data_IF_774080445138
#
_entry.id   IF_774080445138
#
_cell.length_a   1.000
_cell.length_b   1.000
_cell.length_c   1.000
_cell.angle_alpha   90.00
_cell.angle_beta   90.00
_cell.angle_gamma   90.00
#
_symmetry.space_group_name_H-M   'P 1'
#
loop_
_entity.id
_entity.type
_entity.pdbx_description
1 polymer ?
#
# COMPACT_ATOMS: atom_id res chain seq x y z
N UNK A 1 -4.59 -6.71 11.24
CA UNK A 1 -3.46 -6.06 11.62
C UNK A 1 -3.25 -5.18 12.93
N UNK A 2 -2.20 -4.87 13.74
CA UNK A 2 -2.22 -4.43 14.54
C UNK A 2 -2.26 -2.73 14.43
N UNK A 3 -3.69 -2.52 15.19
CA UNK A 3 -3.90 -0.85 14.46
C UNK A 3 -3.27 0.39 15.75
N UNK A 4 -2.50 1.49 15.08
CA UNK A 4 -2.18 2.43 16.01
C UNK A 4 -2.81 2.55 17.55
N UNK A 5 -4.27 2.73 17.45
CA UNK A 5 -4.54 2.62 18.83
C UNK A 5 -4.24 1.32 20.29
N UNK A 6 -4.42 -0.03 19.55
CA UNK A 6 -3.57 -1.13 19.66
C UNK A 6 -2.49 -1.18 20.22
N UNK A 7 -1.87 -0.70 19.37
CA UNK A 7 -0.02 -0.11 19.38
C UNK A 7 0.08 0.76 20.73
N UNK A 8 -1.02 1.77 20.89
CA UNK A 8 -0.56 2.52 22.01
C UNK A 8 -0.96 2.09 23.60
N UNK A 9 -2.17 1.17 23.09
CA UNK A 9 -2.80 0.73 24.83
C UNK A 9 -2.12 -0.52 24.98
N UNK A 10 -1.32 -0.96 23.95
CA UNK A 10 -0.64 -2.42 24.73
C UNK A 10 0.37 -2.91 24.22
N UNK A 11 1.03 -1.74 23.62
CA UNK A 11 2.00 -1.59 23.15
C UNK A 11 3.25 -1.36 24.17
N UNK A 12 4.28 -1.84 24.31
CA UNK A 12 5.82 -1.55 25.48
C UNK A 12 6.51 -0.33 24.85
N UNK A 13 7.36 0.87 25.59
CA UNK A 13 7.90 1.25 24.43
C UNK A 13 8.79 0.98 24.07
N UNK A 14 9.04 1.80 23.01
CA UNK A 14 9.97 1.40 21.45
C UNK A 14 11.47 1.33 22.42
N UNK A 15 11.48 2.43 22.96
CA UNK A 15 13.14 2.82 23.39
C UNK A 15 13.81 1.68 24.67
N UNK A 16 12.28 1.30 25.51
CA UNK A 16 12.50 -0.46 26.28
C UNK A 16 12.81 -1.44 25.50
N UNK A 17 12.13 -1.52 24.83
CA UNK A 17 12.23 -3.25 23.62
C UNK A 17 13.62 -2.79 23.16
N UNK A 18 13.96 -2.29 22.54
CA UNK A 18 15.28 -1.73 21.61
C UNK A 18 16.70 -1.81 22.48
N UNK A 19 16.33 -1.47 24.14
CA UNK A 19 17.72 -2.01 25.15
C UNK A 19 17.46 -3.10 25.45
N UNK A 20 16.28 -3.82 25.57
CA UNK A 20 16.38 -4.94 25.72
C UNK A 20 16.98 -6.15 24.12
N UNK A 21 16.63 -5.39 23.43
CA UNK A 21 17.10 -6.08 22.09
C UNK A 21 18.54 -6.21 22.13
N UNK A 22 19.19 -5.19 22.23
CA UNK A 22 20.61 -4.71 22.53
C UNK A 22 21.47 -5.34 23.51
N UNK A 23 20.89 -5.95 24.30
CA UNK A 23 20.92 -6.74 25.92
C UNK A 23 21.55 -8.33 25.19
N UNK A 24 20.37 -8.74 24.24
CA UNK A 24 20.28 -9.76 23.53
C UNK A 24 21.08 -10.25 22.64
N UNK A 25 21.41 -8.98 21.86
CA UNK A 25 22.27 -9.05 20.86
C UNK A 25 24.02 -9.27 21.56
N UNK A 26 23.91 -8.74 22.64
CA UNK A 26 25.36 -8.89 22.78
C UNK A 26 25.77 -10.09 23.32
N UNK A 27 24.94 -11.19 23.77
CA UNK A 27 24.77 -12.63 23.93
C UNK A 27 24.83 -13.37 22.63
N UNK A 28 24.65 -13.14 21.86
CA UNK A 28 24.27 -14.05 20.32
C UNK A 28 25.59 -13.95 19.46
N UNK A 29 26.30 -14.60 18.94
CA UNK A 29 27.17 -14.61 17.61
C UNK A 29 26.62 -14.31 16.13
N UNK A 30 25.20 -14.93 15.86
CA UNK A 30 24.77 -14.95 14.96
C UNK A 30 23.14 -14.13 14.82
N UNK A 31 23.05 -13.98 14.02
CA UNK A 31 21.62 -13.23 13.35
C UNK A 31 20.96 -13.63 12.39
N UNK A 32 19.85 -14.05 12.38
CA UNK A 32 19.65 -15.46 11.60
C UNK A 32 17.98 -14.64 11.84
N UNK A 33 17.59 -14.74 9.66
CA UNK A 33 16.01 -14.13 9.23
C UNK A 33 16.34 -14.82 7.86
N UNK A 34 14.99 -14.98 7.43
CA UNK A 34 14.56 -14.73 6.17
C UNK A 34 14.53 -13.51 5.03
N UNK A 35 15.48 -13.26 4.43
CA UNK A 35 15.82 -11.75 3.88
C UNK A 35 16.18 -11.13 5.11
N UNK A 36 17.26 -11.31 6.11
CA UNK A 36 17.44 -10.96 7.09
C UNK A 36 18.16 -9.18 6.52
N UNK A 37 17.95 -9.02 5.89
CA UNK A 37 18.56 -7.55 5.63
C UNK A 37 17.34 -6.32 5.31
N UNK A 38 16.17 -6.85 5.38
CA UNK A 38 15.15 -5.93 5.67
C UNK A 38 15.22 -5.68 7.00
N UNK A 39 15.01 -6.90 8.14
CA UNK A 39 15.09 -6.10 9.21
C UNK A 39 16.06 -5.70 9.73
N UNK A 40 17.22 -6.13 9.57
CA UNK A 40 18.23 -5.23 9.85
C UNK A 40 17.59 -3.65 9.58
N UNK A 41 17.71 -3.62 8.50
CA UNK A 41 17.31 -1.90 8.34
C UNK A 41 16.44 -1.32 8.95
N UNK A 42 15.29 -2.23 9.38
CA UNK A 42 14.31 -1.33 9.99
C UNK A 42 14.78 -1.25 11.50
N UNK A 43 15.17 -2.17 11.88
CA UNK A 43 15.48 -2.30 13.44
C UNK A 43 16.41 -1.47 13.87
N UNK A 44 17.96 -1.52 12.69
CA UNK A 44 18.94 -0.33 12.96
C UNK A 44 18.24 1.13 12.59
N UNK A 45 17.23 1.32 11.85
CA UNK A 45 16.81 2.73 11.98
C UNK A 45 16.21 3.35 13.13
N UNK A 46 15.34 2.21 14.18
CA UNK A 46 14.83 2.65 15.11
C UNK A 46 15.80 2.77 16.28
N UNK A 47 16.88 2.33 16.25
CA UNK A 47 18.06 2.31 16.83
C UNK A 47 18.39 3.73 16.94
N UNK A 48 18.93 4.07 15.83
CA UNK A 48 19.70 5.27 15.16
C UNK A 48 18.46 6.17 15.49
N UNK A 49 17.36 6.13 15.02
CA UNK A 49 16.08 7.39 15.67
C UNK A 49 16.14 7.86 16.80
N UNK A 50 16.07 6.57 17.75
CA UNK A 50 16.44 6.69 19.31
C UNK A 50 17.35 7.07 20.19
N UNK A 51 18.18 7.13 18.91
CA UNK A 51 19.76 7.56 19.67
C UNK A 51 20.59 6.37 20.42
N UNK A 52 20.46 5.25 20.24
CA UNK A 52 20.65 3.69 21.18
C UNK A 52 21.97 3.41 20.70
N UNK A 53 23.12 3.39 20.85
CA UNK A 53 24.29 2.47 20.96
C UNK A 53 23.76 0.99 20.79
N UNK A 54 23.97 0.14 19.37
CA UNK A 54 23.83 -1.29 19.14
C UNK A 54 25.12 -1.71 18.51
N UNK A 55 25.13 -2.95 18.77
CA UNK A 55 26.07 -3.54 18.13
C UNK A 55 25.49 -4.94 16.84
N UNK A 56 24.48 -4.46 16.08
CA UNK A 56 23.24 -5.64 15.52
C UNK A 56 24.46 -5.34 14.06
N UNK A 57 24.70 -4.21 13.18
CA UNK A 57 25.11 -4.33 11.98
C UNK A 57 26.66 -5.12 12.45
N UNK A 58 27.39 -4.91 13.24
CA UNK A 58 28.31 -5.90 13.39
C UNK A 58 28.19 -7.43 13.62
N UNK A 59 27.04 -7.81 14.11
CA UNK A 59 26.93 -9.19 13.58
C UNK A 59 26.99 -9.90 12.59
N UNK A 60 27.08 -10.97 12.32
CA UNK A 60 27.01 -12.19 11.03
C UNK A 60 26.12 -12.49 10.77
N UNK A 61 25.51 -11.69 9.63
CA UNK A 61 24.03 -12.56 9.17
C UNK A 61 24.00 -13.84 8.60
N UNK A 62 22.92 -14.79 9.12
CA UNK A 62 22.48 -16.20 8.38
C UNK A 62 21.70 -15.49 7.82
N UNK A 63 21.51 -15.11 6.44
CA UNK A 63 19.96 -15.22 5.71
C UNK A 63 19.82 -16.74 4.91
N UNK A 64 18.39 -17.04 5.66
CA UNK A 64 18.45 -18.30 5.04
C UNK A 64 17.28 -18.04 3.79
N UNK A 65 17.01 -17.35 3.14
CA UNK A 65 16.71 -17.10 1.85
C UNK A 65 17.95 -17.22 0.53
N UNK A 66 18.95 -16.50 1.16
CA UNK A 66 20.13 -16.40 0.28
C UNK A 66 20.93 -18.01 0.46
N UNK A 67 20.98 -18.61 1.15
CA UNK A 67 21.61 -19.53 1.69
C UNK A 67 21.04 -20.56 0.92
N UNK A 68 19.22 -20.64 1.11
CA UNK A 68 18.60 -21.47 0.52
C UNK A 68 18.67 -22.01 -0.51
N UNK A 69 18.70 -20.67 -1.14
CA UNK A 69 18.57 -20.60 -2.98
C UNK A 69 19.22 -21.72 -3.59
N UNK A 70 20.76 -22.09 -3.42
CA UNK A 70 20.78 -23.29 -4.34
C UNK A 70 20.38 -24.30 -4.25
N UNK A 71 20.06 -24.71 -2.52
CA UNK A 71 19.35 -25.88 -2.38
C UNK A 71 17.90 -25.78 -2.81
N UNK A 72 17.54 -24.87 -2.65
CA UNK A 72 15.86 -25.22 -3.67
C UNK A 72 16.04 -25.07 -5.06
N UNK A 73 16.58 -24.33 -5.90
CA UNK A 73 16.92 -24.38 -7.42
C UNK A 73 16.12 -23.94 -8.19
N UNK A 74 15.10 -22.98 -7.72
CA UNK A 74 13.99 -22.52 -8.37
C UNK A 74 14.48 -21.66 -9.34
N UNK A 75 13.29 -21.87 -10.37
CA UNK A 75 13.68 -21.53 -11.57
C UNK A 75 13.46 -20.30 -11.91
N UNK A 76 13.58 -19.29 -12.63
CA UNK A 76 13.15 -17.82 -13.00
C UNK A 76 13.74 -16.88 -12.54
N UNK A 77 14.76 -17.10 -11.77
CA UNK A 77 16.10 -16.31 -11.37
C UNK A 77 16.78 -15.31 -12.77
N UNK A 78 17.08 -14.24 -12.46
CA UNK A 78 17.55 -13.07 -13.22
C UNK A 78 19.04 -14.04 -13.61
N UNK A 79 19.61 -13.68 -15.02
CA UNK A 79 20.44 -14.04 -16.03
C UNK A 79 21.15 -15.53 -15.66
N UNK A 80 19.92 -16.63 -15.71
CA UNK A 80 20.45 -17.89 -15.25
C UNK A 80 20.22 -18.33 -14.21
N UNK A 81 20.28 -17.51 -13.10
CA UNK A 81 20.47 -17.84 -11.73
C UNK A 81 18.98 -18.38 -10.98
N UNK A 82 19.08 -19.07 -10.44
CA UNK A 82 17.59 -19.87 -9.59
C UNK A 82 17.34 -18.73 -9.06
N UNK A 83 16.66 -18.51 -8.51
CA UNK A 83 15.15 -17.43 -8.16
C UNK A 83 15.28 -17.68 -6.20
N UNK A 84 15.46 -16.35 -5.59
CA UNK A 84 15.53 -16.78 -3.90
C UNK A 84 13.80 -17.65 -3.63
N UNK A 85 14.10 -18.45 -2.61
CA UNK A 85 13.27 -19.16 -2.34
C UNK A 85 12.13 -18.33 -1.15
N UNK A 86 11.04 -17.74 -1.35
CA UNK A 86 10.28 -17.60 -0.47
C UNK A 86 10.14 -18.73 1.16
N UNK A 87 9.91 -17.76 2.38
CA UNK A 87 9.82 -18.83 3.64
C UNK A 87 9.38 -20.11 3.11
N UNK A 88 7.63 -20.30 2.62
CA UNK A 88 6.93 -20.98 2.55
C UNK A 88 7.25 -22.29 1.56
N UNK A 89 8.62 -21.18 0.40
CA UNK A 89 8.99 -22.44 -0.18
C UNK A 89 10.07 -23.13 0.18
N UNK A 90 10.76 -22.51 0.78
CA UNK A 90 11.97 -23.27 1.43
C UNK A 90 11.52 -24.65 2.58
N UNK A 91 10.53 -23.73 3.56
CA UNK A 91 9.90 -24.87 4.26
C UNK A 91 9.48 -26.01 4.04
N UNK A 92 8.21 -25.81 2.51
CA UNK A 92 7.92 -27.34 2.02
C UNK A 92 9.05 -27.88 1.12
N UNK A 93 10.71 -27.29 0.65
CA UNK A 93 11.38 -28.36 0.08
C UNK A 93 12.55 -28.41 1.05
N UNK A 94 12.25 -28.37 2.52
CA UNK A 94 12.97 -28.92 4.08
C UNK A 94 11.83 -30.04 4.33
N UNK A 95 10.64 -29.85 4.16
CA UNK A 95 9.65 -30.94 5.39
C UNK A 95 8.74 -31.45 4.51
N UNK A 96 8.84 -31.32 3.18
CA UNK A 96 7.76 -31.78 2.08
C UNK A 96 6.18 -31.45 2.47
N UNK A 97 6.06 -30.66 3.61
CA UNK A 97 4.62 -29.75 3.33
C UNK A 97 4.68 -28.19 3.78
N UNK A 98 3.90 -27.70 3.65
CA UNK A 98 3.82 -26.21 4.16
C UNK A 98 3.35 -26.18 5.64
N UNK A 99 4.31 -24.80 6.68
CA UNK A 99 3.74 -24.48 7.65
C UNK A 99 2.09 -23.48 7.99
N UNK A 100 1.56 -24.18 9.07
CA UNK A 100 0.36 -23.20 9.21
C UNK A 100 0.81 -21.40 9.37
N UNK A 101 -0.63 -21.02 9.14
CA UNK A 101 -0.73 -19.59 9.79
C UNK A 101 0.80 -18.42 8.86
N UNK A 102 1.35 -19.17 7.85
CA UNK A 102 1.90 -18.15 7.07
C UNK A 102 1.42 -17.00 6.95
N UNK A 103 2.29 -15.30 6.98
CA UNK A 103 1.76 -13.95 7.91
C UNK A 103 1.88 -13.68 8.79
N UNK A 104 1.60 -14.61 9.88
CA UNK A 104 1.57 -14.23 11.42
C UNK A 104 3.33 -14.47 11.79
N UNK A 105 3.49 -12.67 12.66
CA UNK A 105 5.22 -12.58 12.58
C UNK A 105 5.19 -13.96 13.87
N UNK A 106 4.58 -14.78 14.72
CA UNK A 106 4.96 -15.81 15.66
C UNK A 106 5.14 -17.26 14.69
N UNK A 107 4.07 -17.24 13.31
CA UNK A 107 4.52 -18.44 12.54
C UNK A 107 5.60 -18.43 12.02
N UNK A 108 5.86 -17.34 11.28
CA UNK A 108 7.26 -16.72 10.46
C UNK A 108 8.14 -16.57 11.09
N UNK A 109 8.38 -16.72 12.87
CA UNK A 109 9.62 -16.78 13.47
C UNK A 109 9.65 -18.20 13.37
N UNK A 110 8.98 -18.25 13.51
CA UNK A 110 9.16 -20.39 14.37
C UNK A 110 9.55 -21.13 13.14
N UNK A 111 8.78 -20.64 12.08
CA UNK A 111 9.11 -21.33 10.81
C UNK A 111 10.64 -20.96 10.06
N UNK A 112 11.01 -19.69 10.54
CA UNK A 112 12.21 -19.39 9.97
C UNK A 112 13.45 -19.72 11.06
N UNK A 113 12.97 -19.98 12.63
CA UNK A 113 14.07 -20.41 13.28
C UNK A 113 13.97 -22.30 13.11
N UNK A 114 13.24 -22.75 12.52
CA UNK A 114 12.83 -24.26 12.03
C UNK A 114 13.84 -24.84 11.18
N UNK A 115 13.90 -23.90 10.26
CA UNK A 115 14.15 -23.81 8.46
C UNK A 115 15.79 -23.52 9.26
N UNK A 116 16.37 -22.48 9.58
CA UNK A 116 17.59 -22.47 10.23
C UNK A 116 18.04 -23.39 10.88
N UNK A 117 17.60 -24.07 11.82
CA UNK A 117 18.23 -24.82 12.69
C UNK A 117 18.30 -26.44 11.65
N UNK A 118 17.26 -26.44 10.88
CA UNK A 118 17.34 -27.79 9.78
C UNK A 118 18.68 -27.62 8.68
N UNK A 119 18.84 -25.78 8.29
CA UNK A 119 19.43 -25.78 7.12
C UNK A 119 21.19 -26.20 7.92
N UNK A 120 20.99 -25.97 9.32
CA UNK A 120 22.55 -26.27 9.58
C UNK A 120 22.61 -27.86 10.77
N UNK A 121 21.37 -28.18 10.73
CA UNK A 121 21.98 -30.30 10.71
C UNK A 121 22.25 -30.80 9.79
N UNK A 122 21.83 -30.19 8.10
CA UNK A 122 21.66 -30.81 7.17
C UNK A 122 23.47 -30.45 6.11
N UNK A 123 23.41 -29.06 6.73
CA UNK A 123 24.73 -28.81 6.34
C UNK A 123 24.83 -28.10 5.43
N UNK A 124 23.71 -27.18 4.80
CA UNK A 124 23.92 -26.23 4.12
C UNK A 124 24.64 -24.59 4.40
N UNK A 125 24.80 -24.53 6.34
CA UNK A 125 24.90 -23.16 6.58
C UNK A 125 26.16 -23.55 6.54
N UNK A 126 27.45 -22.74 6.10
CA UNK A 126 28.78 -22.75 6.39
C UNK A 126 28.99 -22.75 7.39
N UNK A 127 30.36 -23.21 8.40
CA UNK A 127 30.74 -22.86 9.66
C UNK A 127 31.66 -21.55 9.98
N UNK A 128 31.47 -20.67 8.79
CA UNK A 128 32.08 -19.40 8.69
C UNK A 128 30.74 -18.69 9.01
N UNK A 129 30.15 -18.49 8.49
CA UNK A 129 28.45 -18.08 8.52
C UNK A 129 28.01 -18.72 10.16
N UNK A 130 28.15 -19.56 10.80
CA UNK A 130 27.73 -19.61 12.11
C UNK A 130 28.93 -19.42 13.03
N UNK A 131 29.68 -18.89 12.61
CA UNK A 131 30.97 -18.49 13.55
C UNK A 131 30.74 -19.76 14.76
N UNK A 132 31.47 -20.88 14.24
CA UNK A 132 31.75 -22.27 15.24
C UNK A 132 32.59 -23.29 14.31
N UNK A 133 32.84 -24.13 14.89
CA UNK A 133 33.97 -25.09 14.48
C UNK A 133 33.02 -26.44 13.68
N UNK A 134 33.52 -27.11 13.26
CA UNK A 134 33.14 -28.57 12.57
C UNK A 134 33.32 -29.05 13.30
N UNK A 135 33.88 -29.37 14.44
CA UNK A 135 33.44 -30.42 15.65
C UNK A 135 32.05 -30.17 16.49
N UNK A 136 31.49 -28.90 16.73
CA UNK A 136 30.71 -28.35 17.23
C UNK A 136 29.60 -28.50 16.32
N UNK A 137 29.80 -28.11 15.02
CA UNK A 137 28.83 -28.66 14.29
C UNK A 137 28.36 -30.29 14.06
N UNK A 138 29.36 -30.68 13.68
CA UNK A 138 29.08 -32.23 14.08
C UNK A 138 28.67 -33.11 15.27
N UNK A 139 28.71 -32.37 16.57
CA UNK A 139 28.21 -32.78 17.88
C UNK A 139 26.45 -32.31 17.89
N UNK A 140 26.41 -30.89 16.93
CA UNK A 140 25.03 -30.36 16.88
C UNK A 140 24.38 -31.37 16.29
N UNK A 141 25.15 -31.99 15.29
CA UNK A 141 24.00 -33.24 14.53
C UNK A 141 24.20 -34.47 15.23
N UNK A 142 24.64 -34.84 16.19
CA UNK A 142 24.81 -35.93 17.06
C UNK A 142 23.46 -35.84 17.93
N UNK A 143 23.28 -34.29 18.06
CA UNK A 143 22.47 -33.84 19.49
C UNK A 143 20.85 -34.26 18.80
N UNK A 144 21.20 -33.49 17.26
CA UNK A 144 19.21 -33.93 16.68
C UNK A 144 19.81 -34.63 15.38
N UNK A 145 19.69 -35.97 15.73
CA UNK A 145 19.71 -37.10 14.09
C UNK A 145 18.66 -36.79 13.52
N UNK A 146 17.30 -36.28 14.26
CA UNK A 146 16.05 -36.00 13.48
C UNK A 146 15.57 -34.66 13.00
N UNK A 147 14.45 -34.41 12.06
CA UNK A 147 14.55 -32.89 11.25
C UNK A 147 13.96 -32.45 12.63
N UNK A 148 14.54 -30.83 12.35
CA UNK A 148 14.01 -30.02 13.38
C UNK A 148 12.71 -29.97 13.73
N UNK A 149 11.84 -30.20 14.94
CA UNK A 149 10.65 -30.21 15.49
C UNK A 149 10.02 -28.54 15.23
N UNK A 150 9.20 -27.79 15.47
CA UNK A 150 8.80 -26.80 15.53
C UNK A 150 9.30 -26.54 16.97
N UNK A 151 9.56 -25.08 17.40
CA UNK A 151 9.90 -24.64 18.46
C UNK A 151 8.66 -24.43 19.24
N UNK A 152 7.08 -24.23 18.77
CA UNK A 152 6.02 -23.87 19.72
C UNK A 152 6.68 -22.56 20.33
N UNK A 153 6.94 -21.56 19.84
CA UNK A 153 7.30 -20.28 20.46
C UNK A 153 6.01 -19.76 20.73
N UNK A 154 5.15 -19.88 21.79
CA UNK A 154 4.02 -18.92 22.19
C UNK A 154 4.50 -17.48 22.33
N UNK A 155 3.84 -16.52 21.79
CA UNK A 155 3.57 -15.18 21.90
C UNK A 155 2.40 -15.32 23.22
N UNK A 156 2.91 -14.56 24.42
CA UNK A 156 1.83 -14.72 25.53
C UNK A 156 0.90 -13.65 25.75
N UNK A 157 0.69 -13.36 24.25
CA UNK A 157 -0.71 -12.64 24.07
C UNK A 157 -1.42 -13.48 23.26
N UNK A 158 -2.54 -13.39 24.39
CA UNK A 158 -3.69 -14.14 23.88
C UNK A 158 -4.26 -13.94 22.54
N UNK A 159 -3.89 -14.03 21.42
CA UNK A 159 -4.29 -13.91 19.74
C UNK A 159 -5.49 -14.10 19.45
N UNK A 160 -6.42 -14.90 20.50
CA UNK A 160 -7.76 -15.44 20.45
C UNK A 160 -8.35 -14.46 21.40
N UNK A 161 -7.72 -13.42 21.71
CA UNK A 161 -8.53 -12.32 22.20
C UNK A 161 -8.89 -11.32 21.16
N UNK A 162 -7.89 -10.87 20.02
CA UNK A 162 -7.49 -10.03 19.12
C UNK A 162 -9.10 -11.13 18.19
N UNK A 163 -9.07 -11.86 17.75
CA UNK A 163 -9.98 -12.35 16.96
C UNK A 163 -11.82 -11.82 17.88
N UNK A 164 -11.38 -12.54 18.99
CA UNK A 164 -12.77 -12.04 20.06
C UNK A 164 -13.60 -10.73 19.96
N UNK A 165 -12.55 -10.37 20.45
CA UNK A 165 -12.43 -8.44 20.09
C UNK A 165 -12.96 -8.15 18.71
N UNK A 166 -12.46 -8.35 17.72
CA UNK A 166 -12.88 -8.09 16.42
C UNK A 166 -14.57 -8.43 16.17
N UNK A 167 -15.15 -9.70 16.90
CA UNK A 167 -15.95 -9.56 17.10
C UNK A 167 -17.24 -9.23 17.57
N UNK A 168 -16.38 -8.10 19.04
CA UNK A 168 -17.39 -7.00 19.49
C UNK A 168 -16.96 -5.66 19.44
N UNK A 169 -16.02 -5.19 18.64
CA UNK A 169 -16.39 -4.16 17.88
C UNK A 169 -17.25 -4.19 16.83
N UNK A 170 -18.14 -4.00 17.54
CA UNK A 170 -19.46 -3.87 16.32
C UNK A 170 -19.35 -2.17 15.45
N UNK A 171 -18.92 -2.34 14.39
CA UNK A 171 -18.39 -1.34 13.49
C UNK A 171 -20.25 -1.37 13.04
N UNK A 172 -20.78 -0.74 13.15
CA UNK A 172 -22.36 -0.57 13.05
C UNK A 172 -22.62 -1.64 11.66
N UNK A 173 -23.31 -2.40 11.31
CA UNK A 173 -23.62 -3.28 10.55
C UNK A 173 -23.45 -2.34 9.24
N UNK A 174 -22.77 -2.98 8.11
CA UNK A 174 -22.59 -1.81 6.90
C UNK A 174 -24.08 -1.38 6.53
N UNK A 175 -24.94 -2.06 6.75
CA UNK A 175 -26.19 -1.41 6.33
C UNK A 175 -26.40 0.01 7.52
N UNK A 176 -25.85 -0.22 8.11
CA UNK A 176 -25.98 1.20 9.33
C UNK A 176 -25.27 2.47 8.23
N UNK A 177 -24.16 2.43 7.59
CA UNK A 177 -23.76 3.11 6.28
C UNK A 177 -24.31 3.48 5.53
N UNK A 178 -24.94 4.79 5.50
CA UNK A 178 -25.76 5.89 4.36
C UNK A 178 -24.96 5.70 3.21
N UNK A 179 -24.63 4.73 2.37
CA UNK A 179 -24.13 4.13 1.25
C UNK A 179 -24.63 5.44 0.27
N UNK A 180 -25.90 6.25 0.76
CA UNK A 180 -26.13 7.35 -0.12
C UNK A 180 -25.36 8.61 -0.12
N UNK A 181 -24.45 8.64 0.66
CA UNK A 181 -23.76 9.84 0.72
C UNK A 181 -21.88 9.37 0.48
N UNK A 182 -21.50 8.22 0.44
CA UNK A 182 -20.63 7.76 -0.16
C UNK A 182 -20.38 7.40 -1.41
N UNK A 183 -19.11 8.24 -1.40
CA UNK A 183 -19.01 8.57 -3.04
C UNK A 183 -17.18 7.94 -3.26
N UNK A 184 -16.30 7.12 -4.41
CA UNK A 184 -15.39 7.50 -4.73
C UNK A 184 -14.65 8.19 -5.59
N UNK A 185 -14.13 8.72 -5.44
CA UNK A 185 -13.22 9.92 -6.52
C UNK A 185 -11.90 9.32 -6.67
N UNK A 186 -11.29 8.73 -6.27
CA UNK A 186 -10.14 8.42 -6.46
C UNK A 186 -9.85 6.94 -7.07
N UNK A 187 -10.24 7.49 -8.40
CA UNK A 187 -10.55 6.29 -9.61
C UNK A 187 -9.63 6.18 -10.08
N UNK A 188 -8.81 4.88 -10.68
CA UNK A 188 -7.91 5.41 -12.45
C UNK A 188 -8.53 4.34 -12.99
N UNK A 189 -8.73 4.79 -14.40
CA UNK A 189 -8.79 3.94 -15.35
C UNK A 189 -7.90 3.26 -16.17
N UNK A 190 -8.46 2.78 -17.55
CA UNK A 190 -7.54 2.39 -18.54
C UNK A 190 -6.36 3.35 -19.38
N UNK A 191 -6.72 4.27 -18.41
CA UNK A 191 -5.70 5.46 -19.25
C UNK A 191 -4.70 5.85 -17.96
N UNK A 192 -4.63 5.21 -17.33
CA UNK A 192 -3.31 4.92 -16.22
C UNK A 192 -2.62 3.68 -16.22
N UNK A 193 -2.29 4.41 -17.65
CA UNK A 193 -1.29 2.89 -18.19
C UNK A 193 -1.21 1.89 -17.13
N UNK A 194 -0.71 0.55 -17.33
CA UNK A 194 -0.15 -0.60 -16.52
C UNK A 194 -0.37 -0.20 -15.34
N UNK A 195 -0.94 0.54 -14.52
CA UNK A 195 -1.37 0.81 -12.98
C UNK A 195 -2.94 0.59 -12.78
N UNK A 196 -3.81 0.27 -13.85
CA UNK A 196 -5.27 0.19 -13.64
C UNK A 196 -5.84 -0.46 -14.90
N UNK A 197 -6.69 -1.46 -14.78
CA UNK A 197 -7.44 -2.36 -15.67
C UNK A 197 -9.03 -1.92 -16.12
N UNK A 198 -9.03 -0.93 -15.52
CA UNK A 198 -11.03 -0.55 -15.00
C UNK A 198 -11.18 0.10 -16.20
N UNK A 199 -12.39 -0.48 -16.90
CA UNK A 199 -12.69 0.84 -17.80
C UNK A 199 -14.12 1.68 -17.25
N UNK A 200 -13.93 2.48 -17.91
CA UNK A 200 -14.72 3.80 -17.76
C UNK A 200 -16.37 3.33 -17.66
N UNK A 201 -16.75 2.51 -18.41
CA UNK A 201 -18.39 2.29 -18.31
C UNK A 201 -18.57 1.27 -17.43
N UNK A 202 -17.12 0.31 -16.38
CA UNK A 202 -17.52 -0.24 -15.41
C UNK A 202 -17.54 0.22 -14.46
N UNK A 203 -16.57 1.72 -13.96
CA UNK A 203 -16.67 2.35 -13.05
C UNK A 203 -18.12 3.11 -12.66
N UNK A 204 -18.52 3.50 -13.95
CA UNK A 204 -19.60 4.20 -13.62
C UNK A 204 -21.37 3.32 -13.87
N UNK A 205 -20.78 2.06 -14.16
CA UNK A 205 -21.75 0.75 -13.94
C UNK A 205 -21.59 0.68 -12.79
N UNK A 206 -20.44 0.36 -11.91
CA UNK A 206 -20.57 0.04 -10.89
C UNK A 206 -21.59 1.45 -9.25
N UNK A 207 -21.12 2.23 -9.59
CA UNK A 207 -21.39 3.61 -9.43
C UNK A 207 -22.87 3.70 -9.49
N UNK A 208 -23.38 3.56 -10.39
CA UNK A 208 -25.12 3.57 -10.20
C UNK A 208 -25.74 2.28 -9.48
N UNK A 209 -24.97 0.87 -10.45
CA UNK A 209 -25.63 0.33 -8.89
C UNK A 209 -25.38 0.02 -7.40
N UNK A 210 -24.44 0.61 -7.31
CA UNK A 210 -24.53 0.93 -5.77
C UNK A 210 -24.94 1.79 -5.65
N UNK A 211 -25.92 2.98 -6.16
CA UNK A 211 -26.76 4.06 -6.13
C UNK A 211 -25.31 5.33 -5.65
N UNK A 212 -24.66 5.44 -5.71
CA UNK A 212 -23.79 6.64 -5.25
C UNK A 212 -24.21 7.88 -5.97
N UNK A 213 -23.96 8.95 -5.06
CA UNK A 213 -24.39 10.69 -5.84
C UNK A 213 -23.47 11.08 -6.61
N UNK A 214 -22.50 10.63 -6.28
CA UNK A 214 -20.74 11.26 -7.23
C UNK A 214 -19.78 10.14 -7.38
N UNK A 215 -19.18 10.33 -8.47
CA UNK A 215 -17.82 9.05 -9.36
C UNK A 215 -16.86 9.91 -9.02
N UNK A 216 -15.53 9.39 -8.84
CA UNK A 216 -14.49 9.91 -9.20
C UNK A 216 -13.59 9.50 -10.53
N UNK A 217 -13.17 10.60 -10.88
CA UNK A 217 -11.34 9.86 -11.97
C UNK A 217 -10.46 10.48 -12.03
N UNK A 218 -9.33 9.90 -11.72
CA UNK A 218 -8.03 11.16 -11.14
C UNK A 218 -7.18 10.46 -12.01
N UNK A 219 -6.91 10.24 -13.67
CA UNK A 219 -5.82 9.33 -14.15
C UNK A 219 -4.70 9.57 -13.73
N UNK A 220 -3.43 8.51 -13.60
CA UNK A 220 -2.20 8.77 -13.05
C UNK A 220 -1.74 9.70 -14.25
N UNK A 221 -1.01 11.06 -13.96
CA UNK A 221 -0.45 11.60 -14.70
C UNK A 221 -1.25 12.72 -16.67
N UNK A 222 -2.66 12.13 -16.68
CA UNK A 222 -2.95 12.58 -18.05
C UNK A 222 -4.76 12.97 -17.79
N UNK A 223 -5.73 13.17 -18.43
CA UNK A 223 -6.67 14.05 -18.79
C UNK A 223 -7.30 13.28 -20.08
N UNK A 224 -6.86 11.99 -20.61
CA UNK A 224 -6.96 11.72 -21.36
C UNK A 224 -8.42 10.66 -21.16
N UNK A 225 -8.51 10.27 -20.39
CA UNK A 225 -10.36 9.64 -19.96
C UNK A 225 -11.15 10.48 -19.85
N UNK A 226 -11.00 12.35 -19.33
CA UNK A 226 -11.85 12.69 -18.96
C UNK A 226 -13.06 13.03 -19.74
N UNK A 227 -13.25 13.54 -20.90
CA UNK A 227 -14.27 13.56 -21.75
C UNK A 227 -14.73 12.54 -21.79
N UNK A 228 -14.13 11.51 -22.04
CA UNK A 228 -15.48 9.84 -22.00
C UNK A 228 -15.65 9.56 -21.25
N UNK A 229 -15.31 9.83 -19.81
CA UNK A 229 -16.00 9.60 -18.44
C UNK A 229 -16.84 10.59 -18.11
N UNK A 230 -16.90 11.96 -18.69
CA UNK A 230 -17.92 12.69 -18.47
C UNK A 230 -19.56 12.15 -19.45
N UNK A 231 -19.19 12.09 -20.45
CA UNK A 231 -19.86 11.65 -21.73
C UNK A 231 -21.12 10.38 -20.88
N UNK A 232 -19.81 9.45 -20.36
CA UNK A 232 -20.73 8.41 -20.27
C UNK A 232 -21.52 8.36 -19.02
N UNK A 233 -21.14 9.00 -17.81
CA UNK A 233 -21.96 9.83 -16.78
C UNK A 233 -23.38 10.41 -17.13
N UNK A 234 -23.06 11.51 -18.24
CA UNK A 234 -24.30 12.22 -19.14
C UNK A 234 -25.43 10.86 -19.39
N UNK A 235 -24.38 10.23 -20.05
CA UNK A 235 -25.48 8.44 -20.83
C UNK A 235 -25.85 7.44 -19.33
N UNK A 236 -25.66 7.16 -18.83
CA UNK A 236 -26.10 7.08 -17.30
C UNK A 236 -26.95 7.71 -17.06
N UNK A 237 -27.19 9.06 -16.84
CA UNK A 237 -27.89 9.96 -16.16
C UNK A 237 -29.46 10.14 -17.12
N UNK A 238 -29.01 9.68 -18.41
CA UNK A 238 -30.28 9.46 -19.12
C UNK A 238 -30.97 8.61 -19.15
N UNK A 239 -30.17 7.52 -19.09
CA UNK A 239 -30.98 6.11 -18.32
C UNK A 239 -31.36 6.37 -16.96
N UNK A 240 -31.18 6.88 -16.05
CA UNK A 240 -32.04 7.11 -15.23
C UNK A 240 -33.36 7.87 -14.86
N UNK A 241 -32.92 8.84 -15.69
CA UNK A 241 -34.44 10.05 -15.61
C UNK A 241 -35.37 8.81 -16.20
N UNK A 242 -34.77 7.79 -17.73
CA UNK A 242 -36.32 7.70 -18.54
C UNK A 242 -36.38 6.29 -17.50
N UNK A 243 -35.82 5.92 -16.24
CA UNK A 243 -36.54 4.96 -15.75
C UNK A 243 -37.66 5.15 -14.97
N UNK A 244 -36.74 6.44 -14.23
CA UNK A 244 -37.75 7.12 -13.04
C UNK A 244 -39.04 7.28 -13.50
N UNK A 245 -38.83 8.07 -15.20
CA UNK A 245 -40.42 8.44 -15.75
C UNK A 245 -41.03 7.51 -16.24
N UNK A 246 -40.44 5.63 -16.65
CA UNK A 246 -41.26 5.16 -17.20
C UNK A 246 -41.97 4.33 -15.50
N UNK A 247 -41.31 4.32 -14.56
CA UNK A 247 -41.91 4.35 -13.05
C UNK A 247 -43.12 5.14 -12.73
N UNK A 248 -43.16 6.68 -12.89
CA UNK A 248 -44.22 7.61 -12.59
C UNK A 248 -45.02 7.07 -13.71
N UNK A 249 -45.24 7.14 -15.05
CA UNK A 249 -46.04 6.56 -15.65
C UNK A 249 -46.63 5.34 -15.48
N UNK A 250 -46.06 4.38 -15.04
CA UNK A 250 -46.77 3.03 -14.38
C UNK A 250 -47.51 2.99 -13.22
N UNK A 251 -46.54 3.87 -12.29
CA UNK A 251 -47.42 4.38 -11.12
C UNK A 251 -48.87 4.62 -11.14
N UNK A 252 -48.96 6.47 -12.12
CA UNK A 252 -50.24 6.56 -12.27
C UNK A 252 -51.00 5.87 -12.85
N UNK A 253 -50.76 4.99 -14.07
CA UNK A 253 -51.75 4.00 -15.02
C UNK A 253 -52.34 2.65 -13.69
N UNK A 254 -51.26 2.38 -12.74
CA UNK A 254 -52.20 1.64 -11.73
C UNK A 254 -53.37 2.38 -10.62
N UNK A 255 -52.59 3.64 -9.98
CA UNK A 255 -53.71 4.38 -9.38
C UNK A 255 -54.89 5.09 -10.18
N UNK A 256 -54.97 4.78 -11.60
CA UNK A 256 -55.81 5.14 -12.08
C UNK A 256 -56.93 4.03 -12.60
N UNK A 257 -56.42 2.86 -12.27
CA UNK A 257 -56.75 1.34 -12.38
C UNK A 257 -57.22 1.11 -11.09
N UNK A 258 -57.05 1.67 -9.78
CA UNK A 258 -57.36 1.03 -8.21
C UNK A 258 -56.69 0.02 -8.02
N UNK A 259 -55.40 -0.32 -8.51
CA UNK A 259 -54.43 -1.71 -8.40
C UNK A 259 -53.70 -0.75 -7.55
N UNK A 260 -53.00 -1.91 -6.82
CA UNK A 260 -51.77 -1.81 -5.93
C UNK A 260 -50.47 -1.72 -6.85
N UNK A 261 -49.12 -0.82 -6.46
CA UNK A 261 -48.49 -0.81 -7.16
C UNK A 261 -47.26 -0.52 -6.31
N UNK A 262 -46.38 -1.96 -6.16
CA UNK A 262 -45.81 -2.32 -5.72
C UNK A 262 -44.25 -2.53 -5.90
N UNK A 263 -43.96 -1.55 -7.12
CA UNK A 263 -42.48 -1.55 -7.39
C UNK A 263 -41.67 -0.63 -6.53
N UNK A 264 -40.58 -0.89 -6.52
CA UNK A 264 -39.62 0.26 -5.64
C UNK A 264 -39.05 1.29 -6.61
N UNK A 265 -39.66 2.62 -6.26
CA UNK A 265 -39.10 3.77 -6.77
C UNK A 265 -37.06 3.88 -7.34
N UNK A 266 -37.32 4.01 -8.76
CA UNK A 266 -35.75 4.00 -9.44
C UNK A 266 -34.96 5.62 -8.45
N UNK A 267 -33.58 5.43 -8.69
CA UNK A 267 -33.31 6.38 -7.95
C UNK A 267 -33.47 7.44 -9.54
N UNK A 268 -34.04 9.20 -9.03
CA UNK A 268 -33.94 9.87 -10.00
C UNK A 268 -32.73 11.12 -10.13
N UNK A 269 -32.10 10.98 -8.79
CA UNK A 269 -30.78 12.11 -8.58
C UNK A 269 -30.14 11.79 -9.66
N UNK A 270 -29.34 12.62 -10.15
CA UNK A 270 -28.17 12.81 -11.22
C UNK A 270 -26.91 11.84 -10.33
N UNK A 271 -26.14 10.95 -11.13
CA UNK A 271 -24.85 11.09 -10.84
C UNK A 271 -23.78 11.95 -11.47
N UNK A 272 -22.87 12.55 -10.30
CA UNK A 272 -22.15 13.18 -10.56
C UNK A 272 -20.59 12.91 -10.65
N UNK A 273 -20.00 13.70 -11.94
CA UNK A 273 -18.87 13.65 -12.44
C UNK A 273 -17.77 14.02 -11.45
N UNK A 274 -17.06 13.36 -11.00
CA UNK A 274 -15.77 14.48 -10.41
C UNK A 274 -14.93 14.04 -11.26
N UNK A 275 -14.02 15.19 -12.03
CA UNK A 275 -12.74 15.10 -12.87
C UNK A 275 -11.92 15.54 -12.38
N UNK A 276 -10.67 14.79 -12.11
CA UNK A 276 -9.54 15.37 -11.54
C UNK A 276 -8.07 14.59 -12.49
N UNK A 277 -7.27 14.87 -11.90
CA UNK A 277 -5.77 13.99 -12.40
C UNK A 277 -4.48 13.74 -11.18
N UNK A 278 -4.39 12.84 -11.08
CA UNK A 278 -2.85 12.48 -10.01
C UNK A 278 -1.96 12.76 -10.63
N UNK A 279 -0.89 13.72 -10.21
CA UNK A 279 -0.16 14.25 -10.57
C UNK A 279 1.48 13.94 -10.19
N UNK A 280 2.05 13.49 -11.16
CA UNK A 280 3.81 13.44 -10.21
C UNK A 280 3.84 15.05 -10.39
N UNK A 281 5.17 15.01 -8.78
CA UNK A 281 5.52 16.33 -8.62
C UNK A 281 6.95 16.07 -8.89
N UNK A 282 7.61 16.86 -9.08
CA UNK A 282 9.05 17.12 -9.22
C UNK A 282 9.51 18.52 -9.74
N UNK A 283 10.49 19.41 -8.19
CA UNK A 283 10.79 20.31 -8.54
C UNK A 283 12.13 20.86 -9.89
N UNK A 284 12.27 19.36 -10.62
CA UNK A 284 13.44 19.45 -11.69
C UNK A 284 12.40 19.23 -12.78
N UNK A 285 11.29 19.38 -12.57
CA UNK A 285 10.31 18.67 -13.80
C UNK A 285 11.07 18.75 -15.35
N UNK A 286 11.89 19.47 -15.68
CA UNK A 286 11.94 19.84 -16.86
C UNK A 286 13.41 18.99 -17.24
N UNK A 287 14.14 18.59 -16.15
CA UNK A 287 15.43 18.20 -15.98
C UNK A 287 15.17 16.82 -16.76
N UNK A 288 16.40 16.10 -17.90
CA UNK A 288 15.82 14.65 -18.21
C UNK A 288 17.33 13.58 -18.44
N UNK A 289 18.30 14.36 -17.05
CA UNK A 289 19.80 13.80 -17.07
C UNK A 289 19.47 13.46 -15.12
N UNK A 290 19.62 12.37 -14.73
CA UNK A 290 19.56 11.93 -13.30
C UNK A 290 21.12 10.75 -13.43
N UNK A 291 21.29 11.08 -12.27
CA UNK A 291 22.40 9.94 -11.82
C UNK A 291 22.19 9.11 -10.32
N UNK A 292 22.89 8.14 -10.05
CA UNK A 292 22.70 7.18 -8.81
C UNK A 292 23.12 8.32 -7.51
N UNK A 293 23.44 9.21 -7.79
CA UNK A 293 23.73 9.98 -6.82
C UNK A 293 22.75 11.22 -6.74
N UNK A 294 22.30 11.43 -7.54
CA UNK A 294 21.08 12.24 -7.81
C UNK A 294 20.24 11.86 -8.84
N UNK A 295 19.25 11.37 -8.14
CA UNK A 295 18.00 10.50 -8.68
C UNK A 295 16.94 11.21 -9.25
N UNK A 296 16.14 10.85 -9.65
CA UNK A 296 14.87 11.47 -10.02
C UNK A 296 13.96 11.16 -9.01
N UNK A 297 13.78 11.97 -8.22
CA UNK A 297 12.44 12.13 -7.37
C UNK A 297 11.39 12.27 -7.16
N UNK A 298 10.40 12.10 -7.18
CA UNK A 298 8.82 12.30 -7.87
C UNK A 298 8.03 11.97 -6.15
N UNK A 299 7.14 12.83 -6.04
CA UNK A 299 6.07 12.66 -5.44
C UNK A 299 4.79 12.43 -6.52
N UNK A 300 3.39 12.55 -5.29
CA UNK A 300 2.25 12.28 -6.43
C UNK A 300 1.47 13.54 -5.12
N UNK A 301 0.19 14.40 -6.35
CA UNK A 301 -0.68 14.79 -5.81
C UNK A 301 -1.65 14.40 -5.90
N UNK A 302 -3.32 14.32 -5.77
CA UNK A 302 -4.78 14.45 -6.63
C UNK A 302 -5.09 16.00 -6.73
N UNK A 303 -5.32 16.17 -7.65
CA UNK A 303 -6.12 17.46 -7.82
C UNK A 303 -7.35 17.32 -8.81
N UNK A 304 -8.33 17.94 -8.48
CA UNK A 304 -9.73 17.80 -8.71
C UNK A 304 -10.16 18.85 -9.48
N UNK A 305 -10.92 18.99 -10.61
CA UNK A 305 -12.06 20.03 -11.05
C UNK A 305 -12.67 20.66 -10.28
N UNK A 306 -13.21 21.65 -9.40
CA UNK A 306 -13.99 21.95 -9.18
C UNK A 306 -14.90 22.99 -9.80
N UNK A 307 -14.61 23.29 -11.04
CA UNK A 307 -15.29 24.27 -12.19
C UNK A 307 -14.83 23.56 -13.39
N UNK A 308 -15.30 24.13 -14.49
CA UNK A 308 -15.03 24.50 -15.83
C UNK A 308 -13.25 25.03 -16.01
N UNK A 309 -12.89 26.17 -14.76
CA UNK A 309 -12.11 26.73 -15.04
C UNK A 309 -10.67 25.74 -14.54
N UNK A 310 -11.12 25.14 -13.56
CA UNK A 310 -10.00 23.97 -13.34
C UNK A 310 -9.80 23.15 -13.75
N UNK A 311 -11.17 22.40 -14.76
CA UNK A 311 -10.78 21.03 -15.27
C UNK A 311 -9.80 21.88 -16.71
N UNK A 312 -9.81 23.23 -17.53
CA UNK A 312 -8.73 23.52 -18.37
C UNK A 312 -7.56 23.44 -17.64
N UNK A 313 -7.48 24.31 -16.31
CA UNK A 313 -5.77 24.52 -15.58
C UNK A 313 -5.51 22.84 -15.57
N UNK A 314 -6.15 21.94 -15.27
CA UNK A 314 -5.53 20.14 -15.01
C UNK A 314 -5.25 19.92 -16.22
N UNK A 315 -6.07 20.09 -17.39
CA UNK A 315 -5.59 19.92 -18.75
C UNK A 315 -4.38 20.66 -19.39
N UNK A 316 -4.33 21.91 -18.85
CA UNK A 316 -2.63 22.41 -19.09
C UNK A 316 -1.44 22.23 -18.42
N UNK A 317 -2.09 21.60 -17.58
CA UNK A 317 -1.04 21.32 -16.21
C UNK A 317 -0.75 19.53 -17.18
N UNK A 318 -1.58 18.98 -17.31
CA UNK A 318 -1.20 17.45 -17.96
C UNK A 318 -0.28 17.91 -19.70
N UNK A 319 -1.10 18.47 -20.32
CA UNK A 319 0.05 18.80 -21.63
C UNK A 319 1.33 19.56 -20.94
N UNK A 320 1.55 20.48 -19.98
CA UNK A 320 3.09 20.80 -19.75
C UNK A 320 4.01 19.90 -19.52
N UNK A 321 3.54 18.77 -18.33
CA UNK A 321 3.57 17.53 -18.15
C UNK A 321 4.35 16.69 -19.22
N UNK A 322 3.60 16.71 -20.02
CA UNK A 322 4.20 15.29 -21.08
C UNK A 322 4.75 16.42 -22.39
N UNK A 323 4.87 17.59 -22.51
CA UNK A 323 5.49 18.37 -23.32
C UNK A 323 6.75 18.47 -23.08
N UNK A 324 7.20 18.92 -21.35
CA UNK A 324 8.59 19.57 -20.91
C UNK A 324 8.70 18.35 -19.60
N UNK A 325 7.88 17.91 -19.49
CA UNK A 325 8.35 17.35 -17.98
C UNK A 325 8.22 15.66 -17.60
N UNK A 326 7.96 15.27 -19.40
CA UNK A 326 8.38 13.95 -19.56
C UNK A 326 9.33 12.89 -19.44
N UNK A 327 9.89 12.30 -18.65
CA UNK A 327 10.89 11.80 -18.28
C UNK A 327 10.30 9.89 -17.89
N UNK A 328 11.40 9.27 -18.72
CA UNK A 328 11.13 7.59 -18.15
C UNK A 328 9.41 7.58 -18.14
N UNK A 329 8.70 7.75 -18.99
CA UNK A 329 7.51 7.03 -18.92
C UNK A 329 6.33 8.03 -18.36
N UNK A 330 6.86 9.09 -17.64
CA UNK A 330 6.31 9.60 -16.75
C UNK A 330 6.06 11.34 -16.73
N UNK A 331 4.71 12.17 -17.11
CA UNK A 331 4.87 13.39 -17.28
C UNK A 331 4.94 14.02 -16.11
N UNK A 332 5.92 15.07 -15.75
CA UNK A 332 6.21 15.86 -13.94
C UNK A 332 5.77 17.02 -14.22
N UNK A 333 5.30 17.96 -13.32
CA UNK A 333 5.25 18.63 -12.90
C UNK A 333 5.90 19.77 -11.66
N UNK A 334 5.74 20.74 -11.64
CA UNK A 334 6.95 21.09 -10.14
C UNK A 334 5.43 21.76 -9.63
N UNK A 335 5.40 21.93 -7.94
CA UNK A 335 4.94 22.25 -7.03
C UNK A 335 3.96 24.08 -7.64
N UNK A 336 5.32 24.79 -8.07
CA UNK A 336 5.14 26.39 -8.85
C UNK A 336 4.11 26.70 -9.87
N UNK A 337 4.41 25.20 -11.00
CA UNK A 337 3.64 25.16 -11.92
C UNK A 337 1.98 25.13 -11.64
N UNK A 338 2.10 24.14 -10.40
CA UNK A 338 0.30 23.60 -9.84
C UNK A 338 -0.26 24.86 -9.21
N UNK A 339 0.84 26.01 -8.53
CA UNK A 339 0.18 27.00 -7.79
C UNK A 339 0.00 27.95 -8.81
N UNK A 340 0.56 28.18 -10.36
CA UNK A 340 0.24 28.93 -11.12
C UNK A 340 -1.14 28.58 -11.98
N UNK A 341 -1.67 27.25 -11.87
CA UNK A 341 -2.71 27.13 -12.67
C UNK A 341 -4.15 26.45 -11.47
N UNK A 342 -3.90 26.91 -9.68
CA UNK A 342 -4.59 26.56 -8.97
C UNK A 342 -6.26 26.94 -8.28
N UNK A 343 -5.94 28.13 -9.89
CA UNK A 343 -7.96 28.29 -9.67
C UNK A 343 -8.95 27.33 -10.04
N UNK A 344 -9.74 27.17 -9.53
CA UNK A 344 -10.82 26.21 -9.55
C UNK A 344 -10.36 24.65 -9.82
N UNK A 345 -9.20 24.72 -8.77
CA UNK A 345 -8.77 23.24 -8.40
C UNK A 345 -8.53 22.77 -7.26
N UNK A 346 -9.22 21.59 -6.56
CA UNK A 346 -9.78 21.28 -5.29
C UNK A 346 -7.95 20.22 -5.16
N UNK A 347 -6.85 20.36 -4.05
CA UNK A 347 -6.03 19.55 -3.65
C UNK A 347 -5.75 18.74 -2.46
N UNK A 348 -5.46 17.37 -3.23
CA UNK A 348 -5.83 16.58 -1.92
C UNK A 348 -4.25 15.80 -1.80
N UNK A 349 -3.61 15.41 -0.72
CA UNK A 349 -2.72 15.07 -0.35
C UNK A 349 -2.36 13.39 -0.92
N UNK A 350 -2.87 12.57 -1.25
CA UNK A 350 -2.12 11.71 -2.14
C UNK A 350 -2.10 10.39 -1.00
N UNK A 351 -1.60 9.05 -1.19
CA UNK A 351 -1.30 8.01 -0.18
C UNK A 351 0.20 8.41 0.29
N UNK A 352 0.91 6.88 0.22
CA UNK A 352 1.86 7.21 1.09
C UNK A 352 3.24 7.73 -0.19
N UNK A 353 2.68 7.77 -1.13
CA UNK A 353 4.19 8.62 -2.09
C UNK A 353 3.18 10.02 -2.65
N UNK A 354 2.43 10.54 -1.71
CA UNK A 354 2.20 11.90 -1.78
C UNK A 354 3.62 12.69 -1.60
N UNK A 355 3.24 14.24 -1.46
CA UNK A 355 4.26 14.70 -1.27
C UNK A 355 4.88 14.83 0.00
N UNK A 356 3.46 14.99 0.84
CA UNK A 356 3.73 15.55 2.47
C UNK A 356 4.00 13.86 3.25
N UNK A 357 3.56 12.69 2.59
CA UNK A 357 4.01 11.59 3.50
C UNK A 357 5.33 11.27 3.16
N UNK A 358 5.75 11.25 1.96
CA UNK A 358 6.86 10.72 1.50
C UNK A 358 7.91 12.06 2.13
N UNK A 359 7.80 13.23 2.25
CA UNK A 359 8.47 14.03 3.01
C UNK A 359 8.52 13.83 4.36
N UNK A 360 7.72 13.51 5.00
CA UNK A 360 7.90 12.54 6.22
C UNK A 360 9.00 11.31 6.61
N UNK A 361 8.56 10.63 5.53
CA UNK A 361 9.25 9.13 5.49
C UNK A 361 10.64 9.77 5.33
N UNK A 362 11.10 9.97 4.12
CA UNK A 362 12.07 10.20 3.96
C UNK A 362 13.28 11.34 4.32
N UNK A 363 12.26 12.30 4.87
CA UNK A 363 12.92 13.57 5.18
C UNK A 363 13.24 14.14 6.69
N UNK A 364 11.83 13.85 7.28
CA UNK A 364 11.50 14.23 8.30
C UNK A 364 10.15 15.04 8.56
N UNK A 365 9.95 14.90 9.82
CA UNK A 365 8.62 15.41 9.97
C UNK A 365 8.83 17.39 9.92
N UNK A 366 9.96 17.79 9.70
CA UNK A 366 9.54 19.23 9.97
C UNK A 366 9.54 19.73 8.34
N UNK A 367 10.29 18.79 7.46
CA UNK A 367 9.94 19.14 6.21
C UNK A 367 8.37 18.35 5.57
N UNK A 368 8.11 17.81 6.16
CA UNK A 368 6.16 17.36 6.52
C UNK A 368 5.80 18.27 6.59
N UNK A 369 5.60 19.35 7.55
CA UNK A 369 5.09 20.15 8.33
C UNK A 369 5.73 21.54 7.07
N UNK A 370 6.67 22.02 6.58
CA UNK A 370 7.16 23.13 5.73
C UNK A 370 5.98 22.84 4.58
N UNK A 371 5.77 21.64 3.80
CA UNK A 371 5.31 21.04 2.65
C UNK A 371 3.38 21.03 3.08
N UNK A 372 3.28 20.47 4.09
CA UNK A 372 1.37 20.57 4.20
C UNK A 372 1.25 22.28 4.51
N UNK A 373 2.39 23.57 5.08
CA UNK A 373 1.87 24.83 5.36
C UNK A 373 1.68 25.32 3.87
N UNK A 374 2.77 24.84 2.64
CA UNK A 374 3.14 25.39 1.82
C UNK A 374 1.51 24.80 0.90
N UNK A 375 0.89 23.93 1.00
CA UNK A 375 -0.06 23.15 0.01
C UNK A 375 -1.11 24.43 0.71
N UNK A 376 -1.67 24.09 1.94
CA UNK A 376 -2.39 25.13 2.68
C UNK A 376 -2.66 26.50 2.76
N UNK A 377 -1.55 26.78 2.46
CA UNK A 377 -1.62 28.15 2.02
C UNK A 377 -1.43 28.93 0.85
N UNK A 378 -1.68 27.49 -0.22
CA UNK A 378 -1.48 27.70 -1.80
C UNK A 378 -3.25 27.52 -2.25
N UNK A 379 -3.54 26.26 -1.60
CA UNK A 379 -4.66 26.41 -1.65
C UNK A 379 -6.17 26.48 -0.80
N UNK A 380 -5.54 26.98 0.52
CA UNK A 380 -6.71 27.56 1.77
C UNK A 380 -7.64 26.54 1.58
N UNK A 381 -8.75 26.79 1.68
CA UNK A 381 -9.91 25.73 2.24
C UNK A 381 -10.67 24.60 0.75
N UNK A 382 -9.29 25.26 -0.46
CA UNK A 382 -9.67 24.04 -1.80
C UNK A 382 -8.32 22.93 -0.81
N UNK A 383 -7.71 22.70 -0.17
CA UNK A 383 -7.03 22.01 0.81
C UNK A 383 -7.18 20.96 1.17
N UNK A 384 -7.20 19.40 1.14
CA UNK A 384 -7.59 18.66 1.73
C UNK A 384 -6.86 17.55 2.06
N UNK A 385 -6.77 17.01 3.45
CA UNK A 385 -5.96 15.34 3.91
C UNK A 385 -6.49 14.38 3.93
#
# INVERSE_FOLDING_TARGET
>A
GITTKIANEEGRDLEEILNEFSKVLEKVRVVSGHNVEFDYNIVGAEFYRKNIKDNLQEKPKADTMILGTDFCQLGGGKGGRYKAPKLEELYEKLYGHKFDEAHNAAADVNATAQVFFEMMRIGIIPVEVLKTSEDQLAYFKTLYPDPIKPFNIVIRRQVADFHNKKKQQDFGSIDEIDLGKYFNFDNHSVFSTLTATTSINDLIKKATDDNFPAVGMVDLGNMMGAFKFVSAVEGANGDRAKKHKEYLAKKQEAEEKGEEFNEPEPVSQPLIPVVGCEFYISDRYEQKQFTKDDPDRRTQVVLLAKDFNGYKNLAKLSSIGFLKGFYFGVPRVSRELIAEYKEGVIALTSGIHGDIPDAILNTGEQKGEELFRWWKDTFGDDFYV
#
